data_IF_153163441173
#
_entry.id   IF_153163441173
#
_cell.length_a   1.000
_cell.length_b   1.000
_cell.length_c   1.000
_cell.angle_alpha   90.00
_cell.angle_beta   90.00
_cell.angle_gamma   90.00
#
_symmetry.space_group_name_H-M   'P 1'
#
loop_
_entity.id
_entity.type
_entity.pdbx_description
1 polymer ?
#
# COMPACT_ATOMS: atom_id res chain seq x y z
N UNK A 1 11.14 3.98 13.42
CA UNK A 1 9.73 4.33 12.29
C UNK A 1 9.25 5.41 12.43
N UNK A 2 8.87 6.39 11.44
CA UNK A 2 7.86 7.54 11.83
C UNK A 2 6.85 7.01 11.29
N UNK A 3 5.83 6.89 12.50
CA UNK A 3 4.25 6.37 11.92
C UNK A 3 3.49 7.33 11.26
N UNK A 4 2.91 7.33 10.50
CA UNK A 4 1.87 7.93 9.25
C UNK A 4 0.63 8.12 10.01
N UNK A 5 0.01 9.23 10.31
CA UNK A 5 -1.53 9.42 10.49
C UNK A 5 -2.15 9.73 9.64
N UNK A 6 -3.33 9.46 9.78
CA UNK A 6 -4.46 10.06 8.60
C UNK A 6 -5.64 9.76 9.33
N UNK A 7 -6.73 10.80 9.87
CA UNK A 7 -7.94 10.97 10.08
C UNK A 7 -8.01 9.65 11.24
N UNK A 8 -7.63 9.90 12.66
CA UNK A 8 -7.04 8.90 13.28
C UNK A 8 -6.53 7.25 13.02
N UNK A 9 -6.75 7.53 12.04
CA UNK A 9 -6.05 5.91 11.46
C UNK A 9 -4.18 6.34 11.26
N UNK A 10 -3.50 4.92 12.12
CA UNK A 10 -2.00 5.02 12.00
C UNK A 10 -1.35 3.71 11.60
N UNK A 11 -0.37 4.05 10.61
CA UNK A 11 0.03 3.02 9.92
C UNK A 11 1.98 3.04 9.81
N UNK A 12 2.54 2.26 10.59
CA UNK A 12 3.92 2.33 10.32
C UNK A 12 4.69 2.74 8.27
N UNK A 13 4.99 3.62 8.37
CA UNK A 13 5.78 3.67 7.31
C UNK A 13 7.46 3.18 7.48
N UNK A 14 7.71 2.58 6.42
CA UNK A 14 8.35 1.55 6.05
C UNK A 14 8.51 0.33 7.20
N UNK A 15 8.09 -0.35 6.72
CA UNK A 15 7.23 -1.31 7.29
C UNK A 15 8.45 -2.23 7.55
N UNK A 16 9.50 -2.64 6.37
CA UNK A 16 10.60 -2.70 6.63
C UNK A 16 11.96 -2.32 7.08
N UNK A 17 12.47 -2.66 7.93
CA UNK A 17 13.55 -1.52 8.08
C UNK A 17 14.90 -1.88 7.25
N UNK A 18 15.63 -0.82 6.54
CA UNK A 18 16.88 -1.25 5.30
C UNK A 18 17.48 -2.00 5.43
N UNK A 19 18.38 -2.60 6.99
CA UNK A 19 18.84 -3.79 7.54
C UNK A 19 18.11 -4.90 7.21
N UNK A 20 17.15 -5.37 7.52
CA UNK A 20 16.08 -6.75 7.15
C UNK A 20 15.30 -6.62 5.77
N UNK A 21 15.68 -5.61 4.72
CA UNK A 21 15.00 -5.64 3.21
C UNK A 21 16.26 -7.31 3.17
N UNK A 22 15.00 -8.28 2.59
CA UNK A 22 15.61 -9.00 1.83
C UNK A 22 16.89 -8.93 0.79
N UNK A 23 17.72 -9.94 0.22
CA UNK A 23 18.53 -9.22 -0.83
C UNK A 23 17.11 -9.50 -2.25
N UNK A 24 18.07 -8.89 -3.50
CA UNK A 24 17.78 -8.31 -4.71
C UNK A 24 16.73 -9.75 -4.83
N UNK A 25 17.53 -10.48 -5.14
CA UNK A 25 16.80 -12.30 -5.67
C UNK A 25 16.13 -13.35 -4.99
N UNK A 26 15.91 -12.72 -3.53
CA UNK A 26 15.05 -13.23 -2.23
C UNK A 26 14.00 -12.10 -1.73
N UNK A 27 13.72 -11.72 -3.14
CA UNK A 27 12.16 -10.81 -2.47
C UNK A 27 12.37 -9.49 -2.39
N UNK A 28 13.71 -9.05 -2.29
CA UNK A 28 14.23 -7.71 -1.83
C UNK A 28 13.44 -6.58 -2.92
N UNK A 29 13.60 -6.81 -4.55
CA UNK A 29 13.27 -5.46 -5.11
C UNK A 29 11.32 -5.67 -4.83
N UNK A 30 10.91 -7.08 -4.55
CA UNK A 30 9.63 -6.86 -3.75
C UNK A 30 9.03 -6.15 -3.40
N UNK A 31 9.93 -6.35 -2.02
CA UNK A 31 9.64 -5.38 -0.67
C UNK A 31 9.87 -3.78 -1.01
N UNK A 32 10.96 -3.21 -1.53
CA UNK A 32 11.05 -1.99 -2.04
C UNK A 32 9.88 -1.51 -2.94
N UNK A 33 9.46 -2.06 -3.79
CA UNK A 33 8.66 -1.94 -5.08
C UNK A 33 7.28 -1.67 -4.03
N UNK A 34 6.84 -2.64 -3.13
CA UNK A 34 5.44 -2.48 -2.06
C UNK A 34 5.63 -0.95 -1.52
N UNK A 35 6.92 -1.14 -0.80
CA UNK A 35 7.01 0.57 0.07
C UNK A 35 6.93 1.53 -0.89
N UNK A 36 7.53 1.62 -1.61
CA UNK A 36 7.37 2.71 -2.87
C UNK A 36 5.88 2.91 -2.97
N UNK A 37 5.48 1.66 -3.64
CA UNK A 37 3.92 1.95 -4.18
C UNK A 37 2.88 2.24 -3.09
N UNK A 38 3.02 1.82 -1.44
CA UNK A 38 2.68 2.06 -0.68
C UNK A 38 2.71 3.75 -0.47
N UNK A 39 3.97 4.03 -0.29
CA UNK A 39 4.43 5.57 -0.13
C UNK A 39 3.91 6.21 -0.87
N UNK A 40 3.62 6.39 -2.43
CA UNK A 40 2.77 6.81 -3.10
C UNK A 40 1.58 7.17 -3.07
N UNK A 41 0.52 6.18 -2.12
CA UNK A 41 -0.61 5.91 -1.95
C UNK A 41 -1.23 7.05 -1.23
N UNK A 42 0.08 6.98 0.15
CA UNK A 42 -0.17 7.88 1.17
C UNK A 42 -0.01 9.30 0.58
N UNK A 43 1.10 9.24 0.02
CA UNK A 43 1.13 11.04 -0.61
C UNK A 43 -0.37 11.36 -1.26
N UNK A 44 -0.86 10.44 -1.99
CA UNK A 44 -2.11 10.78 -2.99
C UNK A 44 -3.36 10.94 -1.81
N UNK A 45 -3.38 10.27 -0.80
CA UNK A 45 -4.33 10.06 0.16
C UNK A 45 -4.14 12.03 0.91
N UNK A 46 -3.25 12.00 1.10
CA UNK A 46 -2.56 13.36 1.94
C UNK A 46 -2.92 14.58 0.79
N UNK A 47 -2.47 14.24 -0.33
CA UNK A 47 -2.65 15.77 -1.20
C UNK A 47 -4.20 16.20 -1.60
N UNK A 48 -5.25 14.75 -1.83
CA UNK A 48 -6.46 15.45 -2.16
C UNK A 48 -7.74 14.20 -1.27
N UNK A 49 -8.46 14.58 -1.13
CA UNK A 49 -9.61 13.63 -0.15
C UNK A 49 -10.41 12.99 -1.19
N UNK A 50 -10.49 13.85 -2.53
CA UNK A 50 -11.60 12.94 -2.99
C UNK A 50 -11.04 12.24 -4.31
N UNK A 51 -10.24 12.23 -5.11
CA UNK A 51 -9.23 12.03 -6.06
C UNK A 51 -9.12 10.17 -5.37
N UNK A 52 -9.32 9.48 -6.42
CA UNK A 52 -9.48 7.56 -6.46
C UNK A 52 -7.97 7.89 -5.57
N UNK A 53 -7.49 6.44 -4.75
CA UNK A 53 -6.31 6.47 -4.90
C UNK A 53 -5.79 5.04 -5.40
N UNK A 54 -6.56 4.24 -5.61
CA UNK A 54 -6.42 3.39 -6.59
C UNK A 54 -6.66 2.77 -7.65
N UNK A 55 -5.99 2.73 -8.55
CA UNK A 55 -6.72 2.18 -10.00
C UNK A 55 -6.56 0.92 -10.06
N UNK A 56 -6.66 0.00 -11.17
CA UNK A 56 -7.23 -1.17 -11.42
C UNK A 56 -5.65 -1.72 -11.68
N UNK A 57 -4.83 -1.39 -12.22
CA UNK A 57 -2.87 -1.31 -12.19
C UNK A 57 -2.57 -1.71 -10.79
N UNK A 58 -2.47 -0.33 -10.08
CA UNK A 58 -2.30 -0.76 -9.14
C UNK A 58 -2.57 -1.45 -8.26
N UNK A 59 -3.72 -1.87 -8.27
CA UNK A 59 -4.19 -3.50 -7.68
C UNK A 59 -3.17 -4.36 -8.54
N UNK A 60 -3.41 -4.65 -9.48
CA UNK A 60 -2.90 -5.68 -10.27
C UNK A 60 -1.05 -5.81 -9.64
N UNK A 61 -0.60 -4.58 -9.61
CA UNK A 61 0.70 -4.48 -9.30
C UNK A 61 1.27 -5.14 -8.14
N UNK A 62 0.44 -4.22 -6.90
CA UNK A 62 1.10 -4.88 -5.37
C UNK A 62 0.17 -6.31 -5.67
N UNK A 63 -0.79 -7.37 -5.91
CA UNK A 63 -1.07 -8.58 -5.76
C UNK A 63 0.14 -9.24 -6.39
N UNK A 64 0.92 -8.71 -8.10
CA UNK A 64 2.20 -8.77 -8.25
C UNK A 64 2.87 -9.69 -7.69
N UNK A 65 3.52 -8.39 -7.22
CA UNK A 65 4.77 -8.19 -6.16
C UNK A 65 4.38 -8.55 -4.57
N UNK A 66 3.06 -8.93 -4.21
CA UNK A 66 3.24 -9.77 -2.86
C UNK A 66 3.23 -10.70 -3.66
N UNK A 67 2.85 -11.47 -4.69
CA UNK A 67 2.94 -12.85 -4.96
C UNK A 67 4.05 -13.65 -5.06
N UNK A 68 4.69 -12.69 -5.79
CA UNK A 68 6.45 -12.79 -6.52
C UNK A 68 7.64 -13.11 -5.00
N UNK A 69 7.40 -11.76 -3.77
CA UNK A 69 7.26 -11.75 -2.85
C UNK A 69 7.20 -12.99 -1.92
N UNK A 70 6.37 -13.61 -1.92
CA UNK A 70 5.61 -15.32 -1.31
C UNK A 70 6.63 -16.59 -1.96
N UNK A 71 6.84 -16.19 -3.23
CA UNK A 71 7.20 -17.45 -4.39
C UNK A 71 8.74 -17.66 -3.72
N UNK A 72 9.19 -15.99 -3.44
CA UNK A 72 11.35 -15.98 -3.07
C UNK A 72 10.82 -16.13 -1.96
N UNK A 73 10.24 -15.88 -1.34
CA UNK A 73 10.14 -15.96 0.45
C UNK A 73 8.91 -16.61 1.50
N UNK A 74 8.44 -17.67 0.99
CA UNK A 74 7.28 -17.88 1.71
C UNK A 74 7.46 -17.74 3.27
N UNK A 75 8.27 -17.38 3.76
CA UNK A 75 8.23 -17.00 5.39
C UNK A 75 8.38 -15.64 5.86
N UNK A 76 8.35 -14.77 4.50
CA UNK A 76 8.24 -13.30 4.69
C UNK A 76 6.55 -12.51 5.06
N UNK A 77 6.75 -12.15 6.27
CA UNK A 77 5.07 -11.60 6.55
C UNK A 77 5.22 -10.23 6.02
N UNK A 78 4.00 -10.52 5.52
CA UNK A 78 3.56 -9.62 4.21
C UNK A 78 2.31 -8.65 4.69
N UNK A 79 1.43 -9.00 5.85
CA UNK A 79 0.43 -8.61 6.33
C UNK A 79 0.65 -6.79 6.94
N UNK A 80 1.39 -6.78 7.07
CA UNK A 80 1.42 -5.12 7.47
C UNK A 80 1.25 -4.39 5.99
N UNK A 81 1.83 -4.82 4.74
CA UNK A 81 1.86 -4.35 3.26
C UNK A 81 0.39 -4.50 3.28
N UNK A 82 -0.63 -5.79 3.31
CA UNK A 82 -1.70 -5.96 3.63
C UNK A 82 -2.87 -4.90 3.60
N UNK A 83 -2.55 -5.06 5.23
CA UNK A 83 -3.25 -4.11 6.01
C UNK A 83 -3.60 -2.87 5.63
N UNK A 84 -2.14 -2.05 5.07
CA UNK A 84 -2.21 -0.69 4.87
C UNK A 84 -3.03 -0.87 3.15
N UNK A 85 -2.89 -1.36 2.59
CA UNK A 85 -3.81 -2.00 0.99
C UNK A 85 -5.36 -1.47 1.28
N UNK A 86 -5.64 -2.48 2.52
CA UNK A 86 -6.81 -2.40 2.49
C UNK A 86 -7.58 -1.05 2.96
N UNK A 87 -6.67 -0.62 3.97
CA UNK A 87 -6.71 0.64 4.43
C UNK A 87 -7.35 1.73 2.91
N UNK A 88 -6.30 1.55 2.31
CA UNK A 88 -6.34 2.20 0.74
C UNK A 88 -7.81 2.35 0.25
N UNK A 89 -7.88 0.86 -0.31
CA UNK A 89 -9.24 0.30 -0.51
C UNK A 89 -10.77 1.02 0.25
N UNK A 90 -10.86 1.08 1.52
CA UNK A 90 -11.60 1.45 2.29
C UNK A 90 -12.19 2.86 2.10
N UNK A 91 -10.91 3.72 2.10
CA UNK A 91 -10.92 5.04 1.60
C UNK A 91 -11.39 5.56 0.15
N UNK A 92 -10.61 4.53 -0.58
CA UNK A 92 -10.96 4.75 -1.84
C UNK A 92 -12.90 4.59 -2.73
N UNK A 93 -12.95 3.40 -1.55
CA UNK A 93 -14.46 2.92 -1.96
C UNK A 93 -15.53 4.12 -1.28
N UNK A 94 -15.12 4.88 -0.32
CA UNK A 94 -15.39 6.17 0.41
C UNK A 94 -15.52 7.34 -0.56
N UNK A 95 -14.85 7.54 -1.19
CA UNK A 95 -14.52 8.37 -2.42
C UNK A 95 -15.15 7.93 -3.48
N UNK A 96 -15.36 6.72 -4.17
CA UNK A 96 -16.26 6.31 -5.35
C UNK A 96 -17.74 6.53 -4.55
N UNK A 97 -17.85 6.34 -3.61
CA UNK A 97 -19.48 6.57 -2.74
C UNK A 97 -19.82 8.15 -3.05
N UNK A 98 -19.08 9.09 -2.79
CA UNK A 98 -19.04 10.45 -2.53
C UNK A 98 -19.10 11.04 -3.75
N UNK A 99 -18.47 10.73 -4.67
CA UNK A 99 -18.03 10.74 -6.20
C UNK A 99 -19.78 10.94 -6.63
N UNK A 100 -20.20 9.75 -6.55
CA UNK A 100 -21.46 9.07 -7.30
C UNK A 100 -22.55 10.26 -6.82
N UNK A 101 -22.69 10.16 -5.47
CA UNK A 101 -23.57 11.24 -4.83
C UNK A 101 -23.79 12.33 -5.11
N UNK A 102 -22.44 12.82 -5.48
CA UNK A 102 -22.35 14.78 -5.71
C UNK A 102 -22.53 14.90 -7.21
N UNK A 103 -22.81 13.21 -8.36
CA UNK A 103 -23.40 13.51 -9.62
C UNK A 103 -24.45 13.13 -9.50
N UNK A 104 -25.47 12.86 -8.95
CA UNK A 104 -26.93 12.83 -8.95
C UNK A 104 -27.36 13.86 -8.85
#
# INVERSE_FOLDING_TARGET
MLPATYQAHTFSQKRTPAKKVPRANQGGTEVIAIEQLLAGRFTALQADSTALLLDVAQEKEFNRLRNNLEAFNAFWNTDPYSYEMDFYRSHDAIRQRMARQVAK
#
